data_IF_190304483311
#
_entry.id   IF_190304483311
#
_cell.length_a   1.000
_cell.length_b   1.000
_cell.length_c   1.000
_cell.angle_alpha   90.00
_cell.angle_beta   90.00
_cell.angle_gamma   90.00
#
_symmetry.space_group_name_H-M   'P 1'
#
loop_
_entity.id
_entity.type
_entity.pdbx_description
1 polymer ?
#
# COMPACT_ATOMS: atom_id res chain seq x y z
N UNK A 1 30.70 42.18 55.57
CA UNK A 1 30.54 42.34 54.38
C UNK A 1 30.38 41.03 52.96
N UNK A 2 28.93 40.65 53.03
CA UNK A 2 28.81 39.64 52.29
C UNK A 2 28.57 39.79 50.98
N UNK A 3 29.17 39.04 50.42
CA UNK A 3 29.33 39.51 48.99
C UNK A 3 28.60 38.00 48.38
N UNK A 4 27.58 38.78 47.52
CA UNK A 4 26.48 38.13 46.87
C UNK A 4 27.12 37.01 45.68
N UNK A 5 27.45 36.29 45.92
CA UNK A 5 28.48 34.87 44.27
C UNK A 5 26.59 34.94 43.47
N UNK A 6 26.63 35.27 41.94
CA UNK A 6 25.97 34.19 41.44
C UNK A 6 24.51 33.52 40.88
N UNK A 7 23.67 34.55 41.25
CA UNK A 7 22.43 34.22 41.02
C UNK A 7 22.43 34.13 39.36
N UNK A 8 22.79 34.52 38.12
CA UNK A 8 22.96 34.72 36.99
C UNK A 8 23.57 33.21 36.42
N UNK A 9 24.29 32.62 37.24
CA UNK A 9 24.80 31.35 36.57
C UNK A 9 23.87 29.90 36.61
N UNK A 10 22.96 30.05 37.77
CA UNK A 10 22.08 29.22 37.98
C UNK A 10 20.86 29.59 36.65
N UNK A 11 20.78 30.77 36.05
CA UNK A 11 19.32 30.85 35.27
C UNK A 11 19.87 29.95 34.16
N UNK A 12 21.20 30.30 33.87
CA UNK A 12 21.84 29.51 32.28
C UNK A 12 22.06 28.11 32.36
N UNK A 13 22.03 27.91 33.20
CA UNK A 13 22.44 26.70 33.34
C UNK A 13 20.89 25.77 33.38
N UNK A 14 19.48 26.09 33.69
CA UNK A 14 18.49 25.71 33.60
C UNK A 14 18.35 25.52 32.48
N UNK A 15 18.62 26.41 31.64
CA UNK A 15 17.49 27.12 30.08
C UNK A 15 18.56 25.81 29.37
N UNK A 16 19.87 25.49 29.44
CA UNK A 16 20.62 24.45 28.47
C UNK A 16 19.72 23.13 29.60
N UNK A 17 19.78 22.63 30.67
CA UNK A 17 19.24 21.50 31.29
C UNK A 17 17.60 21.44 30.58
N UNK A 18 16.93 22.56 29.95
CA UNK A 18 15.52 22.18 29.70
C UNK A 18 15.53 21.97 27.88
N UNK A 19 16.85 22.57 27.99
CA UNK A 19 16.59 22.18 25.94
C UNK A 19 17.49 21.16 25.54
N UNK A 20 18.17 20.19 26.75
CA UNK A 20 18.74 18.95 26.50
C UNK A 20 17.89 18.09 26.60
N UNK A 21 16.72 17.91 27.64
CA UNK A 21 15.71 17.56 27.84
C UNK A 21 14.80 17.48 26.97
N UNK A 22 14.22 18.76 25.99
CA UNK A 22 13.87 18.76 25.06
C UNK A 22 14.44 18.00 24.04
N UNK A 23 15.47 18.63 23.65
CA UNK A 23 16.03 17.77 22.72
C UNK A 23 15.98 16.01 22.71
N UNK A 24 15.83 15.39 23.89
CA UNK A 24 16.05 14.01 24.27
C UNK A 24 14.42 13.68 23.94
N UNK A 25 13.47 14.08 24.27
CA UNK A 25 12.28 14.28 24.23
C UNK A 25 11.68 14.24 22.80
N UNK A 26 11.98 15.04 21.29
CA UNK A 26 11.83 15.28 20.68
C UNK A 26 12.59 13.85 19.67
N UNK A 27 13.61 13.81 20.52
CA UNK A 27 14.29 12.37 20.02
C UNK A 27 13.85 11.25 19.64
N UNK A 28 13.35 10.87 20.99
CA UNK A 28 12.41 10.03 21.51
C UNK A 28 11.29 9.90 20.46
N UNK A 29 10.56 11.35 20.11
CA UNK A 29 9.42 11.09 19.33
C UNK A 29 9.96 10.89 17.70
N UNK A 30 10.88 11.41 17.84
CA UNK A 30 11.21 11.33 15.76
C UNK A 30 11.67 9.40 15.74
N UNK A 31 12.23 8.78 16.25
CA UNK A 31 12.24 7.52 16.09
C UNK A 31 11.22 6.96 16.10
N UNK A 32 10.63 7.26 17.44
CA UNK A 32 8.63 6.32 17.30
C UNK A 32 8.07 6.90 16.10
N UNK A 33 8.11 7.71 15.47
CA UNK A 33 7.43 8.41 14.29
C UNK A 33 7.95 7.71 12.77
N UNK A 34 9.58 7.43 12.67
CA UNK A 34 10.11 6.72 12.09
C UNK A 34 9.85 5.13 11.32
N UNK A 35 9.45 4.53 12.24
CA UNK A 35 9.64 3.24 12.21
C UNK A 35 8.36 2.90 12.10
N UNK A 36 7.51 3.48 11.90
CA UNK A 36 6.00 3.03 11.22
C UNK A 36 5.60 3.02 9.79
N UNK A 37 6.78 4.03 8.87
CA UNK A 37 6.71 4.26 7.20
C UNK A 37 7.30 3.07 6.70
N UNK A 38 8.45 2.35 7.09
CA UNK A 38 9.67 1.54 6.38
C UNK A 38 8.54 0.22 6.59
N UNK A 39 7.71 -0.26 7.55
CA UNK A 39 7.03 -1.36 7.67
C UNK A 39 5.72 -1.63 6.85
N UNK A 40 5.07 -0.14 6.43
CA UNK A 40 4.17 -0.35 5.69
C UNK A 40 4.48 -0.26 4.53
N UNK A 41 5.43 -0.17 3.87
CA UNK A 41 5.51 0.07 2.62
C UNK A 41 6.31 -1.53 2.21
N UNK A 42 6.84 -2.19 3.04
CA UNK A 42 7.71 -3.47 3.34
C UNK A 42 6.23 -3.80 2.61
N UNK A 43 5.08 -4.27 3.83
CA UNK A 43 3.97 -5.14 3.88
C UNK A 43 3.03 -4.45 2.44
N UNK A 44 3.32 -3.86 1.73
CA UNK A 44 2.35 -2.79 0.58
C UNK A 44 3.27 -4.37 -0.45
N UNK A 45 4.24 -3.80 -1.04
CA UNK A 45 5.31 -4.76 -1.65
C UNK A 45 4.86 -5.98 -1.15
N UNK A 46 4.67 -6.65 -0.56
CA UNK A 46 4.72 -8.10 0.30
C UNK A 46 3.33 -8.65 -0.12
N UNK A 47 2.28 -7.57 -0.06
CA UNK A 47 1.04 -7.97 -0.60
C UNK A 47 1.00 -7.87 -1.72
N UNK A 48 1.52 -7.07 -2.72
CA UNK A 48 1.40 -6.83 -4.06
C UNK A 48 2.22 -8.36 -4.58
N UNK A 49 3.21 -8.64 -4.08
CA UNK A 49 3.51 -9.60 -4.40
C UNK A 49 2.93 -11.00 -4.79
N UNK A 50 2.62 -10.89 -3.21
CA UNK A 50 1.25 -12.23 -3.12
C UNK A 50 0.08 -12.47 -3.89
N UNK A 51 -0.38 -10.89 -4.03
CA UNK A 51 -1.25 -11.22 -5.37
C UNK A 51 -1.28 -11.02 -6.80
N UNK A 52 0.16 -10.86 -6.74
CA UNK A 52 0.30 -11.33 -8.30
C UNK A 52 0.84 -12.61 -8.80
N UNK A 53 1.81 -13.11 -7.65
CA UNK A 53 1.74 -14.59 -7.87
C UNK A 53 1.02 -15.42 -7.52
N UNK A 54 -0.42 -15.10 -6.74
CA UNK A 54 -1.42 -15.92 -6.41
C UNK A 54 -2.67 -15.74 -8.24
N UNK A 55 -1.93 -14.79 -8.71
CA UNK A 55 -2.80 -14.59 -10.33
C UNK A 55 -2.10 -15.07 -11.44
N UNK A 56 -0.71 -15.69 -11.27
CA UNK A 56 0.16 -16.43 -12.11
C UNK A 56 0.98 -18.12 -11.79
N UNK A 57 0.15 -18.34 -12.68
CA UNK A 57 0.43 -20.02 -11.79
C UNK A 57 1.78 -20.44 -12.15
N UNK A 58 2.53 -19.68 -12.90
CA UNK A 58 4.31 -20.29 -13.01
C UNK A 58 4.77 -19.25 -11.57
N UNK A 59 4.07 -18.77 -10.93
CA UNK A 59 5.22 -18.22 -9.94
C UNK A 59 5.10 -19.08 -8.95
N UNK A 60 4.49 -20.81 -8.99
CA UNK A 60 4.72 -21.77 -8.25
C UNK A 60 3.54 -21.64 -6.93
N UNK A 61 2.79 -20.48 -6.77
CA UNK A 61 1.70 -20.14 -6.19
C UNK A 61 0.34 -21.19 -6.88
N UNK A 62 -0.04 -22.61 -6.39
CA UNK A 62 -1.03 -22.82 -6.67
C UNK A 62 -2.71 -22.37 -5.97
N UNK A 63 -3.15 -21.85 -7.10
CA UNK A 63 -4.11 -20.80 -6.58
C UNK A 63 -5.50 -21.12 -7.54
N UNK A 64 -6.42 -21.62 -6.98
CA UNK A 64 -7.44 -21.69 -7.99
C UNK A 64 -8.11 -20.48 -8.59
N UNK A 65 -7.40 -19.27 -8.02
CA UNK A 65 -7.54 -17.65 -8.44
C UNK A 65 -6.43 -17.41 -9.69
N UNK A 66 -5.14 -18.42 -10.33
CA UNK A 66 -5.05 -18.11 -10.98
C UNK A 66 -5.62 -18.11 -12.02
N UNK A 67 -5.22 -16.83 -12.96
CA UNK A 67 -5.80 -16.55 -13.93
C UNK A 67 -4.53 -15.78 -15.25
N UNK A 68 -3.27 -16.18 -14.85
CA UNK A 68 -2.38 -16.36 -15.58
C UNK A 68 -1.89 -17.83 -15.84
N UNK A 69 -1.75 -18.68 -16.72
CA UNK A 69 -1.56 -19.63 -17.16
C UNK A 69 -0.12 -20.29 -18.43
N UNK A 70 0.80 -20.00 -17.79
CA UNK A 70 2.20 -20.46 -19.12
C UNK A 70 2.51 -18.95 -19.85
N UNK A 71 1.88 -18.05 -19.31
CA UNK A 71 2.06 -16.30 -19.93
C UNK A 71 0.78 -15.79 -20.89
N UNK A 72 0.10 -16.75 -20.78
CA UNK A 72 -1.81 -16.77 -21.38
C UNK A 72 -2.28 -16.28 -20.08
N UNK A 73 -3.45 -15.25 -20.41
CA UNK A 73 -4.64 -14.93 -19.95
C UNK A 73 -5.48 -15.82 -19.86
N UNK A 74 -6.24 -17.11 -18.92
CA UNK A 74 -7.26 -17.58 -19.05
C UNK A 74 -8.59 -16.53 -19.08
N UNK A 75 -8.82 -16.20 -20.03
CA UNK A 75 -10.61 -15.05 -19.93
C UNK A 75 -11.46 -15.79 -19.08
N UNK A 76 -11.91 -17.01 -18.88
CA UNK A 76 -13.01 -17.22 -17.87
C UNK A 76 -12.66 -17.04 -17.02
N UNK A 77 -11.87 -17.14 -16.19
CA UNK A 77 -11.06 -17.26 -14.37
C UNK A 77 -11.02 -15.39 -14.38
N UNK A 78 -10.30 -14.61 -15.50
CA UNK A 78 -10.68 -13.23 -15.54
C UNK A 78 -11.56 -12.82 -15.67
N UNK A 79 -12.65 -13.46 -16.12
CA UNK A 79 -13.96 -13.16 -15.99
C UNK A 79 -14.74 -13.24 -14.76
N UNK A 80 -15.04 -14.54 -14.14
CA UNK A 80 -15.05 -14.88 -12.55
C UNK A 80 -14.11 -13.96 -11.80
N UNK A 81 -13.35 -13.22 -11.52
CA UNK A 81 -12.32 -12.69 -10.93
C UNK A 81 -13.04 -11.52 -11.00
N UNK A 82 -13.78 -10.87 -11.98
CA UNK A 82 -14.58 -9.85 -11.83
C UNK A 82 -15.65 -9.86 -11.74
N UNK A 83 -16.48 -10.95 -11.42
CA UNK A 83 -17.57 -11.33 -10.73
C UNK A 83 -17.59 -11.36 -9.02
N UNK A 84 -16.63 -11.61 -8.87
CA UNK A 84 -16.28 -12.17 -7.43
C UNK A 84 -16.67 -10.34 -6.61
N UNK A 85 -16.70 -11.02 -5.63
CA UNK A 85 -16.94 -9.69 -4.39
C UNK A 85 -15.60 -9.39 -4.17
N UNK A 86 -15.39 -7.87 -4.06
CA UNK A 86 -14.32 -7.48 -3.18
C UNK A 86 -13.41 -7.98 -1.89
N UNK A 87 -14.62 -7.65 -1.04
CA UNK A 87 -14.00 -8.15 0.43
C UNK A 87 -13.93 -9.32 0.27
N UNK A 88 -14.75 -10.35 -0.32
CA UNK A 88 -14.18 -11.81 0.14
C UNK A 88 -12.80 -11.80 -0.94
N UNK A 89 -12.45 -11.33 -2.52
CA UNK A 89 -11.15 -11.71 -2.49
C UNK A 89 -10.04 -11.21 -1.30
N UNK A 90 -10.25 -10.25 -1.09
CA UNK A 90 -9.14 -9.25 0.02
C UNK A 90 -9.02 -10.19 1.24
N UNK A 91 -10.35 -10.99 1.78
CA UNK A 91 -10.15 -11.92 2.64
C UNK A 91 -9.28 -13.01 2.56
N UNK A 92 -9.74 -13.38 1.41
CA UNK A 92 -9.18 -14.68 0.43
C UNK A 92 -7.43 -14.60 0.09
N UNK A 93 -7.06 -13.28 -0.30
CA UNK A 93 -5.74 -13.33 -0.30
C UNK A 93 -4.96 -12.73 1.39
N UNK A 94 -5.62 -12.54 2.05
CA UNK A 94 -5.17 -11.87 2.96
C UNK A 94 -4.61 -10.72 3.70
N UNK A 95 -4.90 -10.27 2.22
CA UNK A 95 -4.69 -8.66 1.96
C UNK A 95 -5.28 -7.42 2.71
N UNK A 96 -4.51 -6.70 3.88
CA UNK A 96 -4.72 -5.66 4.33
C UNK A 96 -5.08 -4.41 3.59
N UNK A 97 -4.27 -4.53 2.73
CA UNK A 97 -4.18 -3.09 1.71
C UNK A 97 -5.25 -3.04 0.78
N UNK A 98 -5.52 -1.77 0.37
CA UNK A 98 -6.36 -1.44 -0.82
C UNK A 98 -5.27 -2.19 -2.47
N UNK A 99 -6.53 -2.82 -3.03
CA UNK A 99 -5.74 -2.94 -4.53
C UNK A 99 -6.75 -2.74 -5.48
N UNK A 100 -6.04 -3.06 -6.71
CA UNK A 100 -6.47 -2.72 -7.79
C UNK A 100 -5.81 -4.00 -9.02
N UNK A 101 -6.41 -4.80 -9.69
CA UNK A 101 -5.88 -5.12 -10.66
C UNK A 101 -6.75 -5.02 -12.21
N UNK A 102 -5.18 -4.72 -12.88
CA UNK A 102 -5.62 -4.41 -14.42
C UNK A 102 -4.93 -5.32 -15.26
N UNK A 103 -5.50 -4.74 -16.29
CA UNK A 103 -4.37 -5.74 -17.68
C UNK A 103 -3.80 -4.31 -18.66
N UNK A 104 -2.28 -4.40 -18.73
CA UNK A 104 -1.80 -3.56 -19.82
C UNK A 104 -1.39 -4.48 -20.72
N UNK A 105 -1.66 -4.22 -22.52
CA UNK A 105 -0.85 -4.66 -23.47
C UNK A 105 0.39 -4.29 -23.65
N UNK A 106 1.13 -5.32 -24.34
CA UNK A 106 2.49 -4.84 -24.63
C UNK A 106 3.42 -3.72 -25.24
N UNK A 107 2.54 -2.47 -25.62
CA UNK A 107 2.41 -1.46 -25.89
C UNK A 107 1.75 -0.43 -24.76
N UNK A 108 1.84 -0.82 -23.99
CA UNK A 108 1.57 0.19 -22.03
C UNK A 108 -0.06 0.47 -22.26
N UNK A 109 -1.12 -0.17 -23.25
CA UNK A 109 -1.98 0.68 -23.29
C UNK A 109 -3.13 -0.60 -22.33
N UNK A 110 -3.88 0.14 -21.63
CA UNK A 110 -5.14 -0.37 -20.83
C UNK A 110 -5.89 -1.65 -21.40
N UNK A 111 -6.07 -2.55 -21.49
CA UNK A 111 -6.83 -3.43 -21.70
C UNK A 111 -8.68 -3.64 -21.04
N UNK A 112 -9.57 -2.90 -21.77
CA UNK A 112 -10.59 -2.98 -21.17
C UNK A 112 -10.79 -4.42 -20.99
N UNK A 113 -12.09 -5.00 -20.11
CA UNK A 113 -12.21 -6.20 -19.57
C UNK A 113 -14.15 -5.74 -19.72
N UNK A 114 -15.03 -6.96 -20.96
CA UNK A 114 -16.19 -7.00 -20.78
C UNK A 114 -16.48 -7.81 -19.87
N UNK A 115 -17.64 -6.64 -19.07
CA UNK A 115 -18.49 -7.91 -17.98
C UNK A 115 -19.64 -7.40 -18.53
N UNK A 116 -20.82 -8.30 -17.60
CA UNK A 116 -21.99 -7.82 -17.79
C UNK A 116 -22.85 -6.59 -17.81
N UNK A 117 -22.21 -6.25 -16.86
CA UNK A 117 -22.25 -4.16 -16.38
C UNK A 117 -21.36 -3.12 -18.24
N UNK A 118 -20.67 -4.21 -18.86
CA UNK A 118 -19.88 -3.17 -19.95
C UNK A 118 -18.61 -3.33 -19.60
N UNK A 119 -17.61 -2.80 -20.32
CA UNK A 119 -16.34 -2.90 -20.25
C UNK A 119 -15.79 -2.38 -19.34
N UNK A 120 -15.16 -2.56 -18.30
CA UNK A 120 -14.09 -2.00 -17.37
C UNK A 120 -12.83 -1.80 -17.32
N UNK A 121 -12.30 -0.71 -16.88
CA UNK A 121 -10.78 -0.55 -16.54
C UNK A 121 -10.05 -1.30 -15.92
N UNK A 122 -10.58 -1.94 -14.51
CA UNK A 122 -10.02 -2.92 -13.57
C UNK A 122 -11.44 -3.58 -12.72
N UNK A 123 -10.59 -4.27 -11.95
CA UNK A 123 -11.29 -5.02 -10.92
C UNK A 123 -10.68 -4.70 -9.41
N UNK A 124 -11.16 -4.04 -8.45
CA UNK A 124 -10.34 -3.28 -7.39
C UNK A 124 -11.06 -2.59 -6.38
N UNK A 125 -10.71 -1.82 -4.97
CA UNK A 125 -11.17 -0.51 -4.98
C UNK A 125 -11.10 0.73 -5.61
N UNK A 126 -12.15 1.21 -6.02
CA UNK A 126 -12.34 2.37 -6.69
C UNK A 126 -11.50 3.66 -6.02
N UNK A 127 -11.36 3.46 -4.94
CA UNK A 127 -10.51 5.17 -4.79
C UNK A 127 -9.13 4.94 -5.18
N UNK A 128 -8.79 3.69 -6.04
CA UNK A 128 -7.67 3.67 -6.38
C UNK A 128 -7.57 4.40 -8.05
N UNK A 129 -6.94 4.93 -8.89
CA UNK A 129 -6.57 5.34 -9.82
C UNK A 129 -5.87 4.52 -10.59
N UNK A 130 -5.72 4.47 -11.92
CA UNK A 130 -5.63 3.71 -13.04
C UNK A 130 -5.27 4.78 -14.26
N UNK A 131 -4.44 5.90 -14.86
CA UNK A 131 -4.41 6.67 -15.46
C UNK A 131 -5.32 7.53 -15.55
N UNK A 132 -5.48 8.02 -14.09
CA UNK A 132 -6.55 9.31 -13.47
C UNK A 132 -8.04 8.63 -13.22
N UNK A 133 -8.47 7.44 -14.00
CA UNK A 133 -9.43 6.99 -13.54
C UNK A 133 -9.67 5.87 -12.37
N UNK A 134 -10.71 5.89 -11.96
CA UNK A 134 -10.85 5.18 -10.78
C UNK A 134 -11.16 4.03 -10.96
N UNK A 135 -10.48 2.89 -10.34
CA UNK A 135 -10.78 1.13 -10.52
C UNK A 135 -12.18 1.20 -10.68
N UNK A 136 -12.54 0.08 -11.81
CA UNK A 136 -13.36 -0.54 -11.90
C UNK A 136 -14.62 0.22 -12.43
N UNK A 137 -14.06 1.27 -12.87
CA UNK A 137 -15.36 2.30 -13.65
C UNK A 137 -15.11 1.51 -15.15
N UNK A 138 -16.39 1.69 -15.54
CA UNK A 138 -16.72 1.47 -16.89
C UNK A 138 -15.97 2.57 -17.67
N UNK A 139 -15.25 2.01 -18.99
CA UNK A 139 -14.92 2.74 -20.11
C UNK A 139 -15.79 2.98 -21.07
N UNK A 140 -16.72 3.63 -21.80
CA UNK A 140 -16.87 4.30 -23.05
C UNK A 140 -15.76 4.61 -24.23
#
# INVERSE_FOLDING_TARGET
MMKKRGIGQSWSLDVILAFVIFMLIVGIFYTLLTDNKKTKIQNIQLEASTLSGALDKSSGIDSNLAVIENGVVDSEKLRSLYTNDYSALKNKFGIMGDFCIYIVDQYGNLVAINTSTGLKNGFGNGNLTINDRPCGTIIQ
#
